data_IF_416187102192
#
_entry.id   IF_416187102192
#
_cell.length_a   1.000
_cell.length_b   1.000
_cell.length_c   1.000
_cell.angle_alpha   90.00
_cell.angle_beta   90.00
_cell.angle_gamma   90.00
#
_symmetry.space_group_name_H-M   'P 1'
#
loop_
_entity.id
_entity.type
_entity.pdbx_description
1 polymer ?
#
# COMPACT_ATOMS: atom_id res chain seq x y z
N UNK A 1 -10.47 26.17 -0.47
CA UNK A 1 -9.80 24.72 -0.46
C UNK A 1 -8.70 24.99 -1.29
N UNK A 2 -7.79 24.62 -1.14
CA UNK A 2 -6.69 24.58 -2.11
C UNK A 2 -5.84 22.65 -2.41
N UNK A 3 -5.89 22.62 -3.41
CA UNK A 3 -5.15 21.63 -4.13
C UNK A 3 -3.89 21.63 -4.48
N UNK A 4 -2.91 20.81 -4.08
CA UNK A 4 -1.73 20.17 -4.38
C UNK A 4 -1.22 18.97 -4.56
N UNK A 5 -1.14 18.34 -5.72
CA UNK A 5 -0.45 17.01 -5.73
C UNK A 5 -1.27 15.99 -5.37
N UNK A 6 -2.79 16.48 -5.73
CA UNK A 6 -3.42 15.70 -5.23
C UNK A 6 -3.91 15.63 -3.82
N UNK A 7 -3.23 16.42 -3.39
CA UNK A 7 -3.57 16.89 -1.58
C UNK A 7 -4.51 17.85 -1.51
N UNK A 8 -5.28 17.71 -0.89
CA UNK A 8 -6.36 18.66 -0.31
C UNK A 8 -6.38 19.52 0.70
N UNK A 9 -6.35 21.45 1.29
CA UNK A 9 -5.97 21.11 2.13
C UNK A 9 -7.33 22.60 2.53
N UNK A 10 -7.80 22.15 3.86
CA UNK A 10 -8.95 22.35 4.74
C UNK A 10 -8.20 23.62 5.69
N UNK A 11 -8.84 24.91 5.98
CA UNK A 11 -8.58 25.23 6.61
C UNK A 11 -8.27 25.16 8.45
N UNK A 12 -8.57 24.03 8.84
CA UNK A 12 -8.12 23.19 9.93
C UNK A 12 -6.67 22.43 9.90
N UNK A 13 -6.04 22.70 8.70
CA UNK A 13 -4.72 21.86 8.14
C UNK A 13 -4.55 20.38 9.22
N UNK A 14 -5.78 19.86 9.46
CA UNK A 14 -5.64 18.33 9.97
C UNK A 14 -6.53 17.36 8.97
N UNK A 15 -6.08 15.80 9.10
CA UNK A 15 -6.44 14.96 8.03
C UNK A 15 -7.22 13.80 8.68
N UNK A 16 -8.02 14.28 10.14
CA UNK A 16 -8.83 13.73 10.76
C UNK A 16 -9.97 13.18 9.81
N UNK A 17 -10.46 14.06 9.16
CA UNK A 17 -11.94 13.69 8.28
C UNK A 17 -11.15 12.83 6.99
N UNK A 18 -9.91 12.80 6.30
CA UNK A 18 -9.42 12.21 5.15
C UNK A 18 -9.84 10.23 5.75
N UNK A 19 -9.31 10.03 6.92
CA UNK A 19 -9.40 8.59 6.97
C UNK A 19 -10.87 7.72 7.05
N UNK A 20 -12.30 9.07 7.76
CA UNK A 20 -13.41 8.45 7.52
C UNK A 20 -13.47 8.80 6.26
N UNK A 21 -13.64 9.44 4.90
CA UNK A 21 -13.80 9.78 4.13
C UNK A 21 -13.22 8.41 2.86
N UNK A 22 -11.99 8.22 3.24
CA UNK A 22 -11.52 7.03 2.46
C UNK A 22 -11.82 5.29 3.08
N UNK A 23 -12.93 5.27 4.36
CA UNK A 23 -13.25 4.12 4.64
C UNK A 23 -14.87 4.50 4.17
N UNK A 24 -15.04 5.20 3.99
CA UNK A 24 -16.68 5.49 3.03
C UNK A 24 -16.48 5.04 1.73
N UNK A 25 -15.50 5.64 1.25
CA UNK A 25 -15.02 5.36 -0.02
C UNK A 25 -14.92 4.20 -0.98
N UNK A 26 -14.03 3.60 0.05
CA UNK A 26 -13.99 1.90 -0.01
C UNK A 26 -15.17 1.10 -0.23
N UNK A 27 -16.25 1.31 1.32
CA UNK A 27 -17.49 1.06 1.21
C UNK A 27 -18.25 1.08 -0.08
N UNK A 28 -18.09 2.30 -0.54
CA UNK A 28 -18.96 2.38 -1.73
C UNK A 28 -18.67 1.82 -3.16
N UNK A 29 -16.72 2.10 -2.95
CA UNK A 29 -16.66 1.22 -4.20
C UNK A 29 -16.41 -0.43 -3.99
N UNK A 30 -16.76 -0.90 -2.96
CA UNK A 30 -16.55 -2.82 -2.73
C UNK A 30 -18.09 -2.83 -3.19
N UNK A 31 -19.18 -2.26 -2.75
CA UNK A 31 -20.47 -2.27 -2.95
C UNK A 31 -20.84 -2.27 -4.58
N UNK A 32 -20.04 -1.29 -4.85
CA UNK A 32 -20.18 -1.21 -6.96
C UNK A 32 -19.64 -2.27 -7.45
N UNK A 33 -18.60 -2.53 -6.57
CA UNK A 33 -17.96 -4.33 -7.14
C UNK A 33 -18.84 -5.41 -7.11
N UNK A 34 -19.58 -5.29 -5.86
CA UNK A 34 -20.45 -6.50 -5.62
C UNK A 34 -21.36 -6.87 -6.22
N UNK A 35 -22.28 -5.49 -6.63
CA UNK A 35 -23.61 -5.33 -7.57
C UNK A 35 -23.05 -5.22 -8.96
N UNK A 36 -21.74 -6.11 -9.52
CA UNK A 36 -21.63 -6.07 -10.46
C UNK A 36 -21.48 -7.38 -11.23
N UNK A 37 -22.32 -7.53 -12.22
CA UNK A 37 -22.55 -8.97 -12.91
C UNK A 37 -21.45 -9.61 -13.76
N UNK A 38 -20.23 -9.24 -12.66
CA UNK A 38 -19.06 -9.94 -13.48
C UNK A 38 -19.00 -11.35 -12.64
N UNK A 39 -18.35 -12.31 -13.27
CA UNK A 39 -17.96 -12.97 -12.25
C UNK A 39 -17.25 -13.47 -11.38
N UNK A 40 -17.13 -14.36 -10.10
CA UNK A 40 -16.41 -13.57 -8.42
C UNK A 40 -15.02 -13.53 -8.84
N UNK A 41 -14.44 -14.40 -9.73
CA UNK A 41 -12.96 -14.22 -10.02
C UNK A 41 -12.49 -12.83 -10.77
N UNK A 42 -13.30 -12.65 -11.41
CA UNK A 42 -12.80 -11.16 -12.21
C UNK A 42 -13.08 -9.60 -10.63
N UNK A 43 -14.45 -9.90 -10.08
CA UNK A 43 -14.41 -9.00 -8.66
C UNK A 43 -13.21 -8.83 -8.17
N UNK A 44 -12.51 -10.13 -8.15
CA UNK A 44 -11.29 -10.20 -6.63
C UNK A 44 -10.29 -9.40 -7.84
N UNK A 45 -10.11 -9.53 -9.16
CA UNK A 45 -9.34 -8.83 -10.11
C UNK A 45 -9.28 -7.46 -10.28
N UNK A 46 -10.62 -6.88 -9.98
CA UNK A 46 -11.26 -5.53 -10.12
C UNK A 46 -10.23 -5.23 -8.70
N UNK A 47 -10.60 -5.82 -7.61
CA UNK A 47 -10.04 -5.87 -6.30
C UNK A 47 -8.47 -5.34 -6.39
N UNK A 48 -8.03 -6.17 -6.73
CA UNK A 48 -6.32 -6.53 -6.19
C UNK A 48 -5.83 -5.00 -7.57
N UNK A 49 -5.77 -5.07 -8.46
CA UNK A 49 -5.54 -4.06 -9.63
C UNK A 49 -6.27 -2.86 -9.93
N UNK A 50 -7.53 -3.14 -9.46
CA UNK A 50 -7.92 -0.74 -9.51
C UNK A 50 -8.87 -0.83 -8.24
N UNK A 51 -9.10 -1.46 -7.51
CA UNK A 51 -9.24 -0.98 -5.68
C UNK A 51 -8.58 -0.59 -5.68
N UNK A 52 -7.31 -1.63 -4.77
CA UNK A 52 -6.22 -1.60 -4.17
C UNK A 52 -5.30 -0.47 -4.64
N UNK A 53 -4.71 -0.29 -5.61
CA UNK A 53 -4.41 0.97 -5.99
C UNK A 53 -5.16 2.34 -5.89
N UNK A 54 -6.44 2.42 -6.08
CA UNK A 54 -7.11 3.44 -5.97
C UNK A 54 -7.31 3.70 -4.17
N UNK A 55 -7.12 3.25 -3.57
CA UNK A 55 -7.80 3.49 -2.04
C UNK A 55 -6.10 3.40 -1.53
N UNK A 56 -5.26 2.53 -2.09
CA UNK A 56 -3.47 3.09 -1.62
C UNK A 56 -3.11 4.78 -1.71
N UNK A 57 -3.64 5.10 -2.28
CA UNK A 57 -3.34 6.52 -3.10
C UNK A 57 -3.73 7.64 -1.34
N UNK A 58 -4.93 7.57 -1.59
CA UNK A 58 -4.93 8.59 -0.42
C UNK A 58 -4.62 8.43 1.02
N UNK A 59 -4.33 6.56 1.20
CA UNK A 59 -3.67 6.45 2.65
C UNK A 59 -2.39 6.80 2.73
N UNK A 60 -1.11 7.06 1.34
CA UNK A 60 0.13 7.14 1.30
C UNK A 60 0.11 8.67 1.30
N UNK A 61 -0.76 9.62 0.61
CA UNK A 61 -0.87 11.09 0.93
C UNK A 61 -1.24 11.98 2.29
N UNK A 62 -2.17 11.27 2.71
CA UNK A 62 -2.38 11.65 3.90
C UNK A 62 -2.13 11.05 5.18
N UNK A 63 -1.80 11.97 6.50
CA UNK A 63 -1.80 10.91 7.72
C UNK A 63 -2.87 9.91 8.45
N UNK A 64 -3.08 8.91 7.81
CA UNK A 64 -4.19 8.00 8.43
C UNK A 64 -3.77 7.43 9.25
N UNK A 65 -4.10 7.14 10.22
CA UNK A 65 -3.79 5.89 10.94
C UNK A 65 -3.47 4.35 10.97
N UNK A 66 -3.47 3.42 11.25
CA UNK A 66 -3.08 2.28 10.96
C UNK A 66 -4.29 1.74 10.94
N UNK A 67 -5.06 2.16 12.19
CA UNK A 67 -6.11 1.50 12.43
C UNK A 67 -7.57 1.96 11.28
N UNK A 68 -7.64 2.32 10.88
CA UNK A 68 -8.27 2.84 9.84
C UNK A 68 -7.48 1.71 8.19
N UNK A 69 -7.21 1.73 7.98
CA UNK A 69 -6.36 1.32 6.92
C UNK A 69 -6.62 -0.61 7.37
N UNK A 70 -6.83 -1.11 8.59
CA UNK A 70 -7.16 -2.30 9.32
C UNK A 70 -8.23 -2.23 8.85
N UNK A 71 -9.33 -1.68 9.52
CA UNK A 71 -11.07 -1.46 8.86
C UNK A 71 -11.60 -1.74 7.75
N UNK A 72 -10.39 -0.72 6.66
CA UNK A 72 -10.52 -1.20 4.97
C UNK A 72 -10.29 -2.20 5.06
N UNK A 73 -9.53 -3.01 5.40
CA UNK A 73 -9.00 -4.37 5.30
C UNK A 73 -9.70 -5.57 5.58
N UNK A 74 -10.60 -5.04 6.74
CA UNK A 74 -11.68 -6.02 7.27
C UNK A 74 -12.74 -5.86 6.59
N UNK A 75 -13.09 -4.71 5.68
CA UNK A 75 -14.25 -4.69 5.12
C UNK A 75 -13.58 -5.54 3.79
N UNK A 76 -12.94 -5.18 3.07
CA UNK A 76 -12.23 -6.32 1.82
C UNK A 76 -12.35 -7.26 2.10
N UNK A 77 -11.41 -8.36 3.11
CA UNK A 77 -11.74 -9.64 3.54
C UNK A 77 -12.98 -10.08 3.85
N UNK A 78 -14.45 -9.51 3.88
CA UNK A 78 -15.46 -9.73 4.04
C UNK A 78 -16.11 -9.89 2.52
N UNK A 79 -16.15 -9.26 1.42
CA UNK A 79 -16.52 -9.50 0.32
C UNK A 79 -15.49 -10.20 -0.69
N UNK A 80 -14.20 -10.39 -0.76
CA UNK A 80 -13.45 -11.15 -1.22
C UNK A 80 -13.49 -12.72 -0.54
N UNK A 81 -13.89 -12.85 0.52
CA UNK A 81 -14.30 -14.07 1.26
C UNK A 81 -15.77 -14.43 0.23
N UNK A 82 -16.46 -13.60 0.36
CA UNK A 82 -18.46 -13.90 -0.35
C UNK A 82 -18.01 -14.93 -1.62
N UNK A 83 -17.05 -13.76 -2.77
CA UNK A 83 -16.40 -13.91 -3.81
C UNK A 83 -15.43 -14.88 -4.32
N UNK A 84 -15.14 -15.77 -3.09
CA UNK A 84 -14.18 -16.67 -3.23
C UNK A 84 -14.69 -18.11 -3.00
N UNK A 85 -15.66 -18.16 -2.62
CA UNK A 85 -16.67 -18.98 -1.51
C UNK A 85 -15.64 -19.68 0.01
N UNK A 86 -14.80 -18.87 0.52
CA UNK A 86 -14.19 -19.03 1.01
C UNK A 86 -14.94 -18.81 2.73
N UNK A 87 -14.50 -20.36 3.23
CA UNK A 87 -15.44 -20.27 4.60
C UNK A 87 -14.94 -19.31 5.82
N UNK A 88 -16.11 -18.43 6.63
CA UNK A 88 -15.42 -18.12 7.65
C UNK A 88 -14.49 -18.46 8.62
N UNK A 89 -14.25 -19.56 8.87
CA UNK A 89 -13.48 -19.78 9.81
C UNK A 89 -11.67 -19.94 9.47
N UNK A 90 -11.31 -19.71 8.09
CA UNK A 90 -10.06 -19.95 7.48
C UNK A 90 -9.26 -18.48 7.91
N UNK A 91 -8.37 -18.37 8.58
CA UNK A 91 -7.47 -17.23 8.76
C UNK A 91 -7.34 -16.39 7.63
N UNK A 92 -6.88 -14.78 8.15
CA UNK A 92 -6.74 -13.96 7.29
C UNK A 92 -5.66 -13.98 6.17
N UNK A 93 -4.47 -14.23 7.31
CA UNK A 93 -3.10 -15.08 7.15
C UNK A 93 -2.73 -15.80 5.99
N UNK A 94 -4.05 -16.77 5.49
CA UNK A 94 -3.47 -17.94 5.17
C UNK A 94 -4.12 -17.33 3.50
N UNK A 95 -5.21 -16.69 3.19
CA UNK A 95 -5.73 -15.75 2.06
C UNK A 95 -4.70 -15.12 1.42
N UNK A 96 -3.69 -14.31 2.38
CA UNK A 96 -2.37 -13.41 2.17
C UNK A 96 -1.38 -14.54 1.47
N UNK A 97 -1.04 -15.41 1.72
CA UNK A 97 0.05 -16.54 1.89
C UNK A 97 0.19 -16.59 0.44
N UNK A 98 1.31 -16.20 -0.28
CA UNK A 98 1.82 -16.28 -1.24
C UNK A 98 1.95 -18.16 -2.00
N UNK A 99 2.09 -19.15 -1.20
CA UNK A 99 2.18 -20.37 -1.25
C UNK A 99 1.05 -21.29 -1.00
N UNK A 100 -0.07 -20.34 -0.70
CA UNK A 100 -1.66 -20.93 -0.72
C UNK A 100 -2.04 -21.19 -1.76
N UNK A 101 -2.97 -22.20 -2.10
CA UNK A 101 -4.20 -22.82 -2.74
C UNK A 101 -4.35 -21.77 -3.98
N UNK A 102 -4.09 -20.55 -3.54
CA UNK A 102 -4.33 -19.40 -4.39
C UNK A 102 -3.40 -19.50 -5.50
N UNK A 103 -3.93 -19.32 -6.63
CA UNK A 103 -2.52 -18.97 -7.85
C UNK A 103 -2.43 -17.73 -8.38
N UNK A 104 -3.12 -16.96 -7.93
CA UNK A 104 -2.27 -15.16 -7.36
C UNK A 104 -2.44 -14.95 -5.59
N UNK A 105 -1.65 -14.69 -5.43
CA UNK A 105 -1.70 -13.99 -3.91
C UNK A 105 -2.05 -12.84 -3.77
N UNK A 106 -3.29 -12.96 -3.31
CA UNK A 106 -4.10 -11.68 -2.83
C UNK A 106 -2.38 -10.27 -2.11
N UNK A 107 -3.04 -9.45 -2.36
CA UNK A 107 -2.63 -7.98 -1.30
C UNK A 107 -2.89 -8.04 -0.71
N UNK A 108 -2.31 -7.63 0.63
CA UNK A 108 -3.04 -7.32 1.84
C UNK A 108 -2.58 -5.19 1.52
N UNK A 109 -3.58 -4.95 1.58
CA UNK A 109 -3.76 -3.15 1.82
C UNK A 109 -2.77 -2.41 2.66
N UNK A 110 -2.87 -3.34 4.16
CA UNK A 110 -2.29 -2.63 5.42
C UNK A 110 -0.58 -3.10 5.32
N UNK A 111 -0.08 -4.18 4.45
CA UNK A 111 1.14 -4.57 3.73
C UNK A 111 1.56 -3.48 2.99
N UNK A 112 1.06 -3.24 2.00
CA UNK A 112 1.38 -2.11 0.91
C UNK A 112 1.27 -0.86 1.54
N UNK A 113 0.10 -0.37 2.68
CA UNK A 113 -0.07 0.84 3.93
C UNK A 113 1.93 0.86 3.89
N UNK A 114 1.89 -0.05 5.22
CA UNK A 114 2.97 0.19 5.45
C UNK A 114 4.62 0.23 4.97
N UNK A 115 4.39 -0.79 3.66
CA UNK A 115 5.41 -0.56 2.99
C UNK A 115 5.66 0.69 2.04
N UNK A 116 4.64 1.41 1.67
CA UNK A 116 4.84 2.45 1.10
C UNK A 116 4.98 3.77 2.45
N UNK A 117 4.93 4.04 3.47
CA UNK A 117 4.93 4.72 4.22
C UNK A 117 6.52 4.41 5.25
N UNK A 118 7.05 3.19 4.88
CA UNK A 118 8.36 3.26 4.98
C UNK A 118 9.29 3.60 3.77
N UNK A 119 8.43 3.16 3.00
CA UNK A 119 9.13 3.70 1.48
C UNK A 119 9.49 5.11 1.39
N UNK A 120 8.72 5.97 2.43
CA UNK A 120 8.55 7.44 1.95
C UNK A 120 9.56 8.08 3.00
N UNK A 121 9.58 7.57 4.10
CA UNK A 121 10.41 7.56 5.37
C UNK A 121 11.99 7.80 4.60
N UNK A 122 12.29 6.26 3.81
CA UNK A 122 13.21 6.16 3.67
C UNK A 122 14.12 6.47 2.77
N UNK A 123 13.06 7.22 1.11
CA UNK A 123 13.38 8.22 0.94
C UNK A 123 13.68 9.59 1.05
N UNK A 124 13.35 10.08 2.56
CA UNK A 124 13.44 11.12 3.23
C UNK A 124 15.41 11.14 3.71
N UNK A 125 14.98 9.83 4.34
CA UNK A 125 16.45 9.55 5.23
C UNK A 125 17.84 9.91 4.32
N UNK A 126 17.32 8.80 3.03
CA UNK A 126 18.71 8.56 1.86
C UNK A 126 18.69 9.95 0.83
N UNK A 127 18.14 11.15 1.22
CA UNK A 127 17.87 12.01 -0.14
C UNK A 127 19.60 13.11 -0.26
N UNK A 128 19.66 13.28 -0.89
CA UNK A 128 20.85 13.89 -1.34
C UNK A 128 20.95 15.27 -0.73
N UNK A 129 19.73 15.89 -0.77
CA UNK A 129 19.54 17.59 -0.51
C UNK A 129 19.41 17.35 1.18
N UNK A 130 19.77 18.06 1.83
CA UNK A 130 20.31 18.51 3.21
C UNK A 130 18.56 18.95 4.01
N UNK A 131 18.05 19.68 3.27
CA UNK A 131 16.69 20.45 3.71
C UNK A 131 15.60 19.15 3.48
N UNK A 132 15.63 17.97 2.60
CA UNK A 132 14.39 17.11 2.81
C UNK A 132 14.89 16.48 3.53
N UNK A 133 16.36 15.81 3.73
CA UNK A 133 16.71 14.88 5.29
C UNK A 133 16.28 15.54 6.55
N UNK A 134 16.36 17.00 6.72
CA UNK A 134 15.79 17.35 8.14
C UNK A 134 14.31 17.41 8.26
N UNK A 135 13.54 17.44 7.24
CA UNK A 135 12.45 17.26 7.47
C UNK A 135 11.70 15.85 7.90
N UNK A 136 12.05 14.74 8.34
CA UNK A 136 12.17 13.32 8.27
C UNK A 136 10.63 13.60 9.28
N UNK A 137 9.75 13.00 8.63
CA UNK A 137 8.66 12.98 9.20
C UNK A 137 8.46 11.57 10.11
N UNK A 138 8.02 12.73 11.47
CA UNK A 138 7.72 10.79 12.48
C UNK A 138 6.71 10.05 12.22
N UNK A 139 6.49 8.96 11.75
CA UNK A 139 5.57 8.15 11.70
C UNK A 139 5.32 7.90 13.15
N UNK A 140 3.80 8.20 13.12
CA UNK A 140 3.15 8.21 14.66
C UNK A 140 2.51 6.61 14.70
N UNK A 141 2.42 6.39 13.34
CA UNK A 141 1.63 4.96 12.94
C UNK A 141 2.05 4.15 12.91
N UNK A 142 3.44 3.73 12.85
CA UNK A 142 3.89 2.50 13.32
C UNK A 142 5.71 2.44 13.59
N UNK A 143 5.90 1.35 14.17
CA UNK A 143 7.66 1.43 14.59
C UNK A 143 8.27 0.30 13.44
N UNK A 144 9.18 1.44 12.42
CA UNK A 144 10.25 0.79 11.44
C UNK A 144 11.14 -0.34 12.20
N UNK A 145 11.26 -1.62 12.26
CA UNK A 145 12.32 -2.27 12.81
C UNK A 145 13.07 -1.68 11.00
N UNK A 146 14.60 -1.66 11.55
CA UNK A 146 15.33 -1.13 10.62
C UNK A 146 16.45 -2.92 10.33
N UNK A 147 15.50 -3.62 9.27
CA UNK A 147 16.83 -4.91 8.93
C UNK A 147 17.30 -4.65 7.99
N UNK A 148 18.61 -4.16 8.08
CA UNK A 148 19.60 -3.54 7.29
C UNK A 148 19.98 -3.95 5.81
N UNK A 149 19.36 -4.86 5.53
CA UNK A 149 19.79 -5.42 3.79
C UNK A 149 18.76 -5.73 2.74
N UNK A 150 17.51 -5.54 3.01
CA UNK A 150 15.93 -5.40 2.06
C UNK A 150 15.03 -4.51 1.65
N UNK A 151 16.15 -3.26 2.25
CA UNK A 151 15.14 -1.87 2.36
C UNK A 151 15.34 -0.88 0.34
N UNK A 152 16.53 -1.57 -0.17
CA UNK A 152 16.28 -1.19 -1.44
C UNK A 152 15.22 -2.27 -2.21
N UNK A 153 14.88 -3.02 -1.94
CA UNK A 153 14.00 -4.12 -2.48
C UNK A 153 12.37 -3.35 -2.52
N UNK A 154 12.43 -2.85 -0.77
CA UNK A 154 10.90 -2.32 -0.70
C UNK A 154 10.89 -1.12 -0.94
N UNK A 155 11.74 -0.20 -1.40
CA UNK A 155 12.01 1.43 -1.93
C UNK A 155 11.68 0.81 -3.32
N UNK A 156 12.01 -0.36 -4.20
CA UNK A 156 11.95 -0.60 -5.62
C UNK A 156 13.58 -0.01 -5.99
N UNK A 157 13.20 0.78 -7.38
CA UNK A 157 13.71 2.17 -8.23
C UNK A 157 13.55 3.24 -7.33
N UNK A 158 14.57 4.21 -6.76
CA UNK A 158 14.07 6.04 -6.46
C UNK A 158 14.81 6.54 -8.11
N UNK A 159 13.70 7.99 -8.28
CA UNK A 159 14.02 8.42 -9.53
C UNK A 159 15.70 9.13 -8.95
N UNK A 160 16.47 9.44 -9.75
CA UNK A 160 17.39 9.81 -9.60
C UNK A 160 17.72 10.55 -10.56
N UNK A 161 17.83 12.24 -10.21
CA UNK A 161 17.40 13.65 -11.23
C UNK A 161 16.33 13.85 -11.95
N UNK A 162 16.38 14.06 -13.37
CA UNK A 162 15.55 14.26 -14.70
C UNK A 162 15.12 12.85 -15.35
N UNK A 163 15.99 11.93 -14.86
CA UNK A 163 16.12 10.55 -15.62
C UNK A 163 14.73 9.61 -16.14
N UNK A 164 13.56 10.14 -14.73
CA UNK A 164 12.14 9.05 -14.79
C UNK A 164 12.83 7.56 -13.40
N UNK A 165 11.42 7.59 -13.42
CA UNK A 165 11.39 5.83 -13.01
C UNK A 165 12.04 4.90 -14.17
N UNK A 166 13.10 3.70 -13.59
CA UNK A 166 13.16 2.99 -14.72
C UNK A 166 14.22 2.92 -15.38
N UNK A 167 15.24 4.21 -15.47
CA UNK A 167 15.98 4.73 -16.73
C UNK A 167 17.83 4.23 -15.70
N UNK A 168 17.77 3.45 -14.97
CA UNK A 168 18.88 2.57 -14.08
C UNK A 168 18.73 0.95 -13.87
N UNK A 169 19.64 0.31 -15.08
CA UNK A 169 19.55 -1.10 -14.67
C UNK A 169 19.68 -1.55 -13.75
N UNK A 170 18.59 -2.66 -12.93
CA UNK A 170 18.19 -3.21 -11.60
C UNK A 170 19.66 -4.48 -11.37
N UNK A 171 20.21 -4.15 -10.19
CA UNK A 171 20.72 -5.34 -9.55
C UNK A 171 20.38 -5.69 -8.55
N UNK A 172 19.06 -6.44 -8.44
CA UNK A 172 18.96 -6.70 -6.97
C UNK A 172 19.85 -7.84 -6.12
N UNK A 173 20.52 -7.15 -5.55
CA UNK A 173 21.79 -8.28 -4.88
C UNK A 173 21.01 -9.36 -3.97
N UNK A 174 19.79 -9.29 -3.93
CA UNK A 174 19.27 -10.75 -3.47
C UNK A 174 18.37 -11.70 -4.78
N UNK A 175 18.70 -10.89 -5.80
CA UNK A 175 18.85 -12.51 -6.99
C UNK A 175 20.11 -12.58 -7.25
N UNK A 176 21.59 -12.25 -6.62
CA UNK A 176 22.81 -12.38 -6.99
C UNK A 176 22.92 -14.05 -6.99
N UNK A 177 22.75 -14.95 -7.75
CA UNK A 177 23.38 -16.41 -7.14
C UNK A 177 24.94 -15.93 -6.98
N UNK A 178 25.60 -16.61 -5.71
CA UNK A 178 26.56 -16.47 -5.26
C UNK A 178 27.16 -17.69 -5.91
N UNK A 179 27.84 -17.12 -6.78
CA UNK A 179 29.23 -17.75 -7.73
C UNK A 179 30.42 -17.62 -6.12
N UNK A 180 30.65 -18.31 -5.66
CA UNK A 180 31.71 -18.33 -4.30
C UNK A 180 32.55 -19.17 -5.24
N UNK A 181 33.45 -18.67 -5.54
CA UNK A 181 34.82 -19.98 -5.76
C UNK A 181 36.32 -19.25 -4.61
#
# INVERSE_FOLDING_TARGET
MAKSIGRWYDSSLKDTKRGSEALEQASVDLQAVDKCGLPETYKVWCLQLMLIPKLLWPLLVYEISTSTAESIEAKMNRFTRKWLGIPPCLINVAMYYCKAMLRRPLKSIVEEYKCGKVRLMTMHENSEVPAVRSLQPHLRTFRKRKGGLKMKKVIGLTQTGRKGLGSEGIKWWSKAEGKDK
#
